data_IF_820219794261
#
_entry.id   IF_820219794261
#
_cell.length_a   1.000
_cell.length_b   1.000
_cell.length_c   1.000
_cell.angle_alpha   90.00
_cell.angle_beta   90.00
_cell.angle_gamma   90.00
#
_symmetry.space_group_name_H-M   'P 1'
#
loop_
_entity.id
_entity.type
_entity.pdbx_description
1 polymer ?
#
# COMPACT_ATOMS: atom_id res chain seq x y z
N UNK A 1 -11.94 -11.98 -8.26
CA UNK A 1 -12.38 -10.52 -7.65
C UNK A 1 -12.76 -9.81 -8.88
N UNK A 2 -13.18 -8.39 -8.23
CA UNK A 2 -13.91 -8.03 -9.36
C UNK A 2 -14.14 -6.63 -8.95
N UNK A 3 -13.45 -5.35 -9.85
CA UNK A 3 -13.68 -4.32 -9.80
C UNK A 3 -15.11 -3.52 -10.04
N UNK A 4 -15.60 -2.73 -8.74
CA UNK A 4 -16.67 -2.23 -8.25
C UNK A 4 -16.71 -0.96 -8.86
N UNK A 5 -17.52 -0.57 -9.82
CA UNK A 5 -18.12 0.72 -10.54
C UNK A 5 -18.12 2.18 -9.18
N UNK A 6 -17.43 3.33 -9.19
CA UNK A 6 -17.47 4.52 -8.26
C UNK A 6 -17.40 5.33 -9.11
N UNK A 7 -18.40 5.90 -9.46
CA UNK A 7 -18.70 8.07 -10.34
C UNK A 7 -17.76 8.48 -9.14
N UNK A 8 -17.58 8.56 -8.16
CA UNK A 8 -17.12 9.55 -7.32
C UNK A 8 -15.60 9.09 -7.43
N UNK A 9 -14.93 8.27 -7.32
CA UNK A 9 -13.55 7.59 -7.70
C UNK A 9 -12.95 8.21 -8.86
N UNK A 10 -14.06 7.71 -9.83
CA UNK A 10 -13.95 7.94 -11.32
C UNK A 10 -13.60 9.95 -11.95
N UNK A 11 -14.88 10.50 -11.15
CA UNK A 11 -14.53 12.12 -11.12
C UNK A 11 -13.26 12.23 -10.85
N UNK A 12 -13.28 11.56 -9.30
CA UNK A 12 -11.98 11.91 -8.75
C UNK A 12 -9.96 11.84 -9.26
N UNK A 13 -10.43 10.45 -10.01
CA UNK A 13 -8.82 10.31 -11.15
C UNK A 13 -8.98 11.39 -12.48
N UNK A 14 -10.14 11.48 -13.12
CA UNK A 14 -9.77 12.69 -13.71
C UNK A 14 -9.96 14.26 -13.55
N UNK A 15 -9.76 14.33 -12.34
CA UNK A 15 -9.51 15.68 -11.52
C UNK A 15 -7.79 15.62 -11.34
N UNK A 16 -7.40 13.99 -10.95
CA UNK A 16 -5.97 14.10 -10.49
C UNK A 16 -5.42 14.07 -11.65
N UNK A 17 -5.67 13.53 -12.37
CA UNK A 17 -4.79 13.13 -14.19
C UNK A 17 -4.65 14.19 -14.73
N UNK A 18 -5.55 15.62 -14.42
CA UNK A 18 -5.22 16.80 -14.69
C UNK A 18 -5.13 17.64 -14.06
N UNK A 19 -4.40 17.53 -12.65
CA UNK A 19 -4.52 18.28 -11.88
C UNK A 19 -3.01 18.55 -11.74
N UNK A 20 -1.91 18.73 -12.69
CA UNK A 20 -0.42 18.80 -13.15
C UNK A 20 -0.54 19.76 -14.41
N UNK A 21 0.36 20.85 -14.48
CA UNK A 21 0.81 21.61 -15.82
C UNK A 21 2.28 21.13 -16.31
N UNK A 22 3.22 20.63 -15.30
CA UNK A 22 4.32 20.16 -15.76
C UNK A 22 4.69 18.29 -15.91
N UNK A 23 3.72 17.46 -15.39
CA UNK A 23 4.19 16.39 -15.34
C UNK A 23 2.32 15.66 -16.07
N UNK A 24 2.75 14.40 -16.33
CA UNK A 24 1.40 13.87 -17.00
C UNK A 24 1.72 12.60 -16.03
N UNK A 25 0.29 12.60 -14.94
CA UNK A 25 -0.13 12.16 -14.18
C UNK A 25 -1.06 11.01 -14.29
N UNK A 26 -0.70 9.97 -14.08
CA UNK A 26 -1.64 8.71 -14.32
C UNK A 26 -2.11 8.03 -12.69
N UNK A 27 -3.10 7.88 -12.42
CA UNK A 27 -3.80 7.89 -11.37
C UNK A 27 -4.72 6.41 -11.83
N UNK A 28 -4.89 5.71 -10.82
CA UNK A 28 -5.51 4.50 -10.43
C UNK A 28 -6.17 4.74 -8.83
N UNK A 29 -7.51 4.75 -8.73
CA UNK A 29 -8.32 4.89 -7.94
C UNK A 29 -9.11 3.77 -7.59
N UNK A 30 -9.46 2.48 -7.63
CA UNK A 30 -9.74 1.12 -8.12
C UNK A 30 -10.49 1.04 -6.89
N UNK A 31 -11.83 -0.14 -7.12
CA UNK A 31 -12.64 -0.59 -5.87
C UNK A 31 -12.75 -1.89 -6.20
N UNK A 32 -12.13 -2.76 -5.46
CA UNK A 32 -12.13 -4.35 -5.77
C UNK A 32 -12.81 -4.96 -4.72
N UNK A 33 -13.63 -5.93 -5.60
CA UNK A 33 -14.36 -7.08 -4.16
C UNK A 33 -13.61 -7.82 -4.76
N UNK A 34 -13.08 -8.25 -2.87
CA UNK A 34 -12.12 -9.77 -2.83
C UNK A 34 -13.02 -11.32 -3.17
N UNK A 35 -13.90 -10.75 -3.16
CA UNK A 35 -14.68 -12.52 -3.54
C UNK A 35 -14.17 -12.75 -4.56
N UNK A 36 -13.41 -14.57 -4.89
CA UNK A 36 -13.27 -15.19 -5.35
C UNK A 36 -14.53 -16.52 -6.14
N UNK A 37 -14.36 -16.33 -7.13
CA UNK A 37 -15.25 -17.30 -8.32
C UNK A 37 -14.47 -18.53 -8.68
N UNK A 38 -14.99 -19.29 -9.74
CA UNK A 38 -14.17 -20.36 -10.42
C UNK A 38 -12.86 -20.14 -10.67
N UNK A 39 -12.16 -19.31 -11.23
CA UNK A 39 -11.46 -18.98 -11.92
C UNK A 39 -10.13 -18.99 -11.03
N UNK A 40 -10.40 -17.63 -10.00
CA UNK A 40 -9.60 -17.03 -8.69
C UNK A 40 -9.20 -18.41 -7.88
N UNK A 41 -10.50 -18.71 -7.43
CA UNK A 41 -10.07 -20.02 -6.74
C UNK A 41 -9.20 -21.01 -7.20
N UNK A 42 -9.07 -21.21 -8.43
CA UNK A 42 -8.07 -22.20 -9.20
C UNK A 42 -6.71 -21.48 -9.18
N UNK A 43 -6.74 -20.16 -9.22
CA UNK A 43 -5.01 -19.56 -9.20
C UNK A 43 -4.94 -19.48 -7.83
N UNK A 44 -5.43 -19.65 -6.81
CA UNK A 44 -5.31 -18.97 -5.59
C UNK A 44 -4.77 -20.45 -5.19
N UNK A 45 -5.41 -21.83 -5.63
CA UNK A 45 -5.02 -23.13 -5.36
C UNK A 45 -3.76 -23.62 -6.10
N UNK A 46 -3.47 -22.83 -6.96
CA UNK A 46 -2.26 -22.98 -7.42
C UNK A 46 -0.77 -22.19 -6.93
N UNK A 47 -0.99 -20.64 -6.59
CA UNK A 47 -0.35 -20.27 -5.60
C UNK A 47 0.08 -20.98 -4.27
N UNK A 48 -0.89 -21.23 -3.80
CA UNK A 48 -0.64 -22.36 -2.45
C UNK A 48 0.35 -23.38 -2.51
N UNK A 49 -0.06 -24.21 -3.73
CA UNK A 49 0.64 -24.92 -4.23
C UNK A 49 1.97 -24.60 -4.50
N UNK A 50 2.32 -23.57 -5.01
CA UNK A 50 3.55 -23.16 -5.04
C UNK A 50 4.31 -22.40 -3.93
N UNK A 51 3.51 -21.93 -2.76
CA UNK A 51 4.21 -21.28 -1.62
C UNK A 51 4.44 -23.27 -1.02
N UNK A 52 3.87 -24.16 -1.30
CA UNK A 52 3.71 -25.75 -0.27
C UNK A 52 5.42 -25.99 -1.06
N UNK A 53 5.33 -25.76 -2.32
CA UNK A 53 6.88 -26.43 -3.22
C UNK A 53 8.29 -25.86 -2.80
N UNK A 54 8.10 -24.80 -2.57
CA UNK A 54 9.16 -24.02 -1.99
C UNK A 54 9.48 -24.13 -0.30
N UNK A 55 9.09 -25.11 0.07
CA UNK A 55 8.98 -25.01 1.85
C UNK A 55 9.84 -26.05 2.80
N UNK A 56 10.91 -25.88 2.26
CA UNK A 56 12.07 -26.11 2.87
C UNK A 56 12.30 -25.02 3.28
N UNK A 57 11.75 -23.33 3.69
CA UNK A 57 12.00 -22.42 4.12
C UNK A 57 10.88 -22.11 4.70
N UNK A 58 10.33 -23.04 5.93
CA UNK A 58 9.22 -22.32 6.72
C UNK A 58 8.99 -21.10 7.28
N UNK A 59 9.38 -20.02 6.75
CA UNK A 59 9.17 -19.42 7.26
C UNK A 59 8.11 -17.83 6.66
N UNK A 60 7.43 -17.61 7.10
CA UNK A 60 6.22 -16.65 7.09
C UNK A 60 6.44 -15.61 5.57
N UNK A 61 5.43 -15.91 5.08
CA UNK A 61 5.52 -14.94 4.11
C UNK A 61 6.09 -13.44 4.38
N UNK A 62 7.02 -13.37 3.80
CA UNK A 62 7.52 -12.23 4.43
C UNK A 62 7.34 -10.49 3.17
N UNK A 63 7.16 -9.81 4.29
CA UNK A 63 6.67 -8.38 3.73
C UNK A 63 8.65 -7.88 3.79
N UNK A 64 8.25 -6.56 2.95
CA UNK A 64 9.64 -5.74 3.47
C UNK A 64 8.88 -4.77 4.03
N UNK A 65 10.25 -4.26 4.30
CA UNK A 65 10.06 -2.81 5.38
C UNK A 65 8.55 -1.80 4.50
N UNK A 66 8.18 -0.92 5.65
CA UNK A 66 7.35 0.24 5.15
C UNK A 66 8.37 1.29 4.04
N UNK A 67 7.10 1.42 2.91
CA UNK A 67 7.96 2.46 2.13
C UNK A 67 7.27 3.79 1.84
N UNK A 68 6.47 3.98 2.94
CA UNK A 68 5.69 5.29 3.39
C UNK A 68 7.02 6.22 4.49
N UNK A 69 7.32 5.05 5.55
CA UNK A 69 8.37 5.45 6.20
C UNK A 69 9.73 6.24 5.70
N UNK A 70 10.28 5.12 5.26
CA UNK A 70 11.09 5.78 3.87
C UNK A 70 11.07 6.76 3.12
N UNK A 71 10.02 6.59 2.46
CA UNK A 71 9.24 8.10 1.59
C UNK A 71 9.80 9.28 2.57
N UNK A 72 8.76 9.58 3.50
CA UNK A 72 8.72 10.32 4.14
C UNK A 72 10.06 11.08 4.72
N UNK A 73 10.85 10.24 5.04
CA UNK A 73 12.44 10.53 5.22
C UNK A 73 13.04 10.96 4.00
N UNK A 74 12.75 10.62 2.74
CA UNK A 74 13.33 11.14 1.95
C UNK A 74 12.93 12.32 1.88
N UNK A 75 11.82 12.61 1.33
CA UNK A 75 10.63 13.99 1.23
C UNK A 75 11.22 15.23 2.55
N UNK A 76 10.98 14.40 3.64
CA UNK A 76 11.40 15.55 4.73
C UNK A 76 12.39 15.95 5.23
N UNK A 77 13.48 15.35 4.86
CA UNK A 77 15.37 15.18 5.48
C UNK A 77 14.78 14.65 6.86
N UNK A 78 13.71 14.05 7.59
CA UNK A 78 13.51 13.76 8.86
C UNK A 78 12.73 12.52 9.56
N UNK A 79 13.46 11.77 10.23
CA UNK A 79 12.81 10.23 10.73
C UNK A 79 11.45 10.57 11.77
N UNK A 80 10.67 9.76 11.62
CA UNK A 80 9.58 9.85 12.36
C UNK A 80 10.04 8.60 12.93
N UNK A 81 10.04 9.01 14.19
CA UNK A 81 10.07 8.00 15.61
C UNK A 81 9.39 6.82 15.67
N UNK A 82 9.93 6.24 15.93
CA UNK A 82 9.18 4.83 15.91
C UNK A 82 7.58 4.52 17.03
N UNK A 83 8.15 5.27 18.10
CA UNK A 83 7.59 5.68 19.14
C UNK A 83 5.99 6.29 19.09
N UNK A 84 6.25 7.36 17.97
CA UNK A 84 5.12 8.03 17.41
C UNK A 84 4.03 7.25 16.46
N UNK A 85 4.22 6.33 15.74
CA UNK A 85 3.57 5.80 15.00
C UNK A 85 2.70 3.94 14.90
N UNK A 86 2.28 3.35 14.81
CA UNK A 86 2.38 1.86 14.65
C UNK A 86 1.66 1.50 13.12
N UNK A 87 2.24 0.37 13.36
CA UNK A 87 1.64 -0.25 12.18
C UNK A 87 -0.28 -0.39 11.50
N UNK A 88 -0.34 -0.59 10.22
CA UNK A 88 -1.94 -0.49 10.24
C UNK A 88 -1.81 -2.45 10.73
N UNK A 89 -2.75 -2.42 11.36
CA UNK A 89 -2.95 -4.05 11.67
C UNK A 89 -4.43 -3.92 12.43
N UNK A 90 -4.71 -5.71 11.53
CA UNK A 90 -5.96 -5.85 11.99
C UNK A 90 -6.46 -5.56 13.49
N UNK A 91 -7.51 -4.60 13.51
CA UNK A 91 -8.04 -4.30 15.00
C UNK A 91 -9.14 -5.49 14.77
N UNK A 92 -8.53 -6.67 15.31
CA UNK A 92 -9.90 -7.57 16.19
C UNK A 92 -10.55 -6.45 17.17
N UNK A 93 -11.77 -6.29 16.94
CA UNK A 93 -11.95 -5.29 18.19
C UNK A 93 -12.32 -6.71 19.14
N UNK A 94 -11.47 -6.81 19.89
CA UNK A 94 -11.59 -7.06 21.23
C UNK A 94 -12.80 -6.56 21.82
N UNK A 95 -14.20 -7.44 21.96
CA UNK A 95 -15.44 -6.33 22.64
C UNK A 95 -14.57 -6.62 24.18
N UNK A 96 -14.49 -5.85 25.07
CA UNK A 96 -14.06 -6.45 26.38
C UNK A 96 -15.33 -6.00 26.89
N UNK A 97 -16.08 -6.89 26.96
CA UNK A 97 -16.72 -7.28 28.35
C UNK A 97 -16.62 -7.06 29.76
N UNK A 98 -16.67 -5.62 29.84
CA UNK A 98 -15.69 -5.35 31.28
C UNK A 98 -16.90 -6.04 32.72
N UNK A 99 -16.45 -7.53 32.58
CA UNK A 99 -16.41 -7.72 33.86
C UNK A 99 -15.68 -8.10 35.13
N UNK A 100 -15.78 -6.86 36.18
CA UNK A 100 -14.69 -7.01 37.21
C UNK A 100 -14.58 -8.72 37.91
N UNK A 101 -13.63 -8.75 38.16
CA UNK A 101 -13.17 -9.46 39.40
C UNK A 101 -11.29 -9.17 40.05
N UNK A 102 -11.12 -8.70 41.27
CA UNK A 102 -10.52 -8.92 42.08
C UNK A 102 -9.02 -10.04 42.19
N UNK A 103 -7.88 -9.18 41.85
CA UNK A 103 -6.83 -10.49 42.97
C UNK A 103 -5.61 -9.37 42.79
N UNK A 104 -5.31 -9.07 44.40
CA UNK A 104 -3.89 -8.53 44.52
C UNK A 104 -2.72 -9.66 44.88
N UNK A 105 -1.27 -9.04 44.93
CA UNK A 105 -0.15 -9.22 45.73
C UNK A 105 0.41 -10.05 44.91
N UNK A 106 2.08 -10.48 44.45
CA UNK A 106 2.94 -9.45 45.53
C UNK A 106 3.96 -9.00 44.87
N UNK A 107 5.04 -8.35 45.79
CA UNK A 107 6.51 -7.93 45.05
C UNK A 107 7.67 -9.28 46.33
N UNK A 108 8.35 -9.77 45.26
CA UNK A 108 9.78 -10.05 46.33
C UNK A 108 11.12 -9.71 45.23
N UNK A 109 12.27 -9.22 45.33
CA UNK A 109 12.93 -9.31 45.39
C UNK A 109 14.69 -9.47 44.97
N UNK A 110 15.36 -10.42 44.05
CA UNK A 110 16.57 -10.87 44.38
C UNK A 110 17.74 -10.06 43.64
N UNK A 111 18.92 -9.99 43.84
CA UNK A 111 19.77 -9.55 43.15
C UNK A 111 20.78 -10.44 42.52
N UNK A 112 21.81 -9.51 41.86
CA UNK A 112 22.73 -10.24 41.29
C UNK A 112 23.14 -11.15 40.27
N UNK A 113 23.81 -10.42 39.34
CA UNK A 113 25.34 -10.81 38.70
C UNK A 113 25.39 -10.76 37.66
N UNK A 114 26.41 -9.81 37.24
CA UNK A 114 26.91 -9.47 35.71
C UNK A 114 28.15 -10.41 35.32
N UNK A 115 27.64 -11.01 34.25
CA UNK A 115 28.25 -10.97 32.90
C UNK A 115 27.10 -11.79 31.79
N UNK A 116 27.42 -11.29 30.41
CA UNK A 116 27.05 -12.06 29.47
C UNK A 116 26.58 -10.91 27.97
N UNK A 117 27.63 -10.87 27.34
CA UNK A 117 27.86 -10.48 26.23
C UNK A 117 26.38 -9.91 25.56
N UNK A 118 26.18 -8.42 24.98
CA UNK A 118 25.73 -7.96 24.59
C UNK A 118 25.08 -8.57 23.33
N UNK A 119 23.61 -8.92 23.71
CA UNK A 119 23.18 -9.49 22.59
C UNK A 119 22.52 -7.88 21.74
N UNK A 120 22.35 -8.06 20.13
CA UNK A 120 21.93 -7.02 19.95
C UNK A 120 20.37 -7.06 20.28
N UNK A 121 19.86 -5.72 20.43
CA UNK A 121 18.04 -6.16 20.85
C UNK A 121 17.82 -7.51 19.00
N UNK A 122 16.99 -8.84 19.90
CA UNK A 122 16.71 -9.23 18.50
C UNK A 122 15.30 -8.76 18.18
N UNK A 123 15.46 -9.34 16.84
CA UNK A 123 14.43 -9.46 16.00
C UNK A 123 13.22 -8.57 15.85
N UNK A 124 13.34 -8.08 14.56
CA UNK A 124 12.32 -6.78 14.00
C UNK A 124 11.35 -7.60 14.03
N UNK A 125 10.14 -7.43 14.57
CA UNK A 125 8.72 -7.95 14.34
C UNK A 125 8.37 -8.52 12.95
N UNK A 126 8.51 -9.41 12.95
CA UNK A 126 8.64 -10.05 11.09
C UNK A 126 7.49 -9.89 11.05
N UNK A 127 6.90 -8.71 9.81
CA UNK A 127 5.60 -8.69 9.41
C UNK A 127 5.58 -9.56 8.21
N UNK A 128 4.24 -10.46 8.54
CA UNK A 128 4.18 -11.82 7.91
C UNK A 128 2.49 -11.44 7.17
N UNK A 129 2.47 -11.72 5.97
CA UNK A 129 0.99 -11.66 5.31
C UNK A 129 0.24 -12.95 5.08
N UNK A 130 -0.67 -13.35 5.09
CA UNK A 130 -1.52 -14.78 4.80
C UNK A 130 -1.39 -15.14 3.02
N UNK A 131 -1.16 -16.04 2.51
CA UNK A 131 -1.16 -16.49 1.52
C UNK A 131 -2.56 -15.92 0.24
N UNK A 132 -3.74 -16.04 1.24
CA UNK A 132 -5.08 -15.40 0.63
C UNK A 132 -4.66 -13.34 0.61
N UNK A 133 -4.59 -13.05 1.67
CA UNK A 133 -4.08 -11.59 1.60
C UNK A 133 -3.03 -10.94 0.29
N UNK A 134 -2.03 -12.15 0.22
CA UNK A 134 -1.34 -11.83 -1.09
C UNK A 134 -1.67 -11.96 -2.35
N UNK A 135 -2.36 -13.43 -2.33
CA UNK A 135 -3.28 -13.29 -3.93
C UNK A 135 -4.18 -12.37 -4.31
N UNK A 136 -5.10 -11.65 -3.03
CA UNK A 136 -5.80 -10.49 -3.48
C UNK A 136 -4.48 -9.38 -3.38
N UNK A 137 -3.35 -9.03 -3.06
CA UNK A 137 -3.13 -7.91 -3.39
C UNK A 137 -2.46 -8.05 -5.12
N UNK A 138 -1.70 -9.42 -5.28
CA UNK A 138 -1.49 -10.15 -6.94
C UNK A 138 -2.14 -9.82 -7.60
N UNK A 139 -3.94 -10.29 -7.41
CA UNK A 139 -4.98 -10.34 -8.29
C UNK A 139 -5.27 -8.94 -8.38
N UNK A 140 -5.13 -8.00 -7.18
CA UNK A 140 -5.40 -6.30 -8.15
C UNK A 140 -4.76 -6.24 -8.69
N UNK A 141 -3.50 -6.08 -8.17
CA UNK A 141 -2.02 -5.84 -9.87
C UNK A 141 -2.55 -6.01 -10.74
N UNK A 142 -2.86 -7.62 -10.96
CA UNK A 142 -3.05 -8.10 -12.36
C UNK A 142 -4.62 -7.53 -13.01
N UNK A 143 -5.44 -7.09 -12.12
CA UNK A 143 -7.10 -6.80 -13.00
C UNK A 143 -6.47 -5.31 -13.15
N UNK A 144 -5.52 -4.29 -12.32
CA UNK A 144 -5.70 -3.59 -12.70
C UNK A 144 -4.02 -2.62 -13.82
N UNK A 145 -3.47 -3.44 -13.90
CA UNK A 145 -2.50 -3.60 -14.62
C UNK A 145 -2.05 -4.53 -15.90
N UNK A 146 -2.92 -5.70 -16.02
CA UNK A 146 -2.73 -6.82 -16.96
C UNK A 146 -3.37 -6.27 -18.17
N UNK A 147 -2.55 -6.51 -19.53
CA UNK A 147 -2.54 -8.20 -19.67
C UNK A 147 -0.85 -8.25 -19.87
N UNK A 148 -0.35 -6.85 -19.79
CA UNK A 148 1.42 -6.84 -20.55
C UNK A 148 2.35 -7.72 -19.32
N UNK A 149 2.08 -8.09 -18.40
CA UNK A 149 2.66 -8.51 -16.85
C UNK A 149 2.07 -9.35 -15.78
N UNK A 150 2.52 -10.65 -15.49
CA UNK A 150 1.87 -11.51 -14.94
C UNK A 150 2.05 -11.50 -12.67
N UNK A 151 1.05 -10.41 -12.55
CA UNK A 151 2.05 -9.76 -11.14
C UNK A 151 1.40 -10.98 -10.33
N UNK A 152 0.70 -12.47 -10.63
CA UNK A 152 0.76 -14.22 -10.08
C UNK A 152 1.67 -14.45 -9.84
N UNK A 153 2.90 -13.77 -10.07
CA UNK A 153 4.48 -14.40 -9.95
C UNK A 153 5.02 -13.48 -9.09
N UNK A 154 4.71 -12.39 -8.54
CA UNK A 154 5.43 -11.96 -7.63
C UNK A 154 5.76 -12.57 -6.49
N UNK A 155 7.04 -12.10 -6.14
CA UNK A 155 7.13 -12.87 -4.55
C UNK A 155 6.59 -11.57 -3.55
N UNK A 156 6.31 -11.74 -2.09
CA UNK A 156 5.63 -11.23 -1.19
C UNK A 156 6.58 -10.23 -0.59
N UNK A 157 7.75 -10.47 -0.59
CA UNK A 157 8.80 -9.14 -0.67
C UNK A 157 8.43 -8.30 -0.81
N UNK A 158 8.12 -8.34 -2.40
CA UNK A 158 7.98 -7.04 -2.86
C UNK A 158 6.74 -6.65 -2.84
N UNK A 159 5.95 -6.60 -1.67
CA UNK A 159 4.99 -6.33 -0.89
C UNK A 159 5.45 -5.53 0.88
N UNK A 160 5.16 -4.62 1.18
CA UNK A 160 5.05 -3.70 2.22
C UNK A 160 4.01 -3.56 3.00
N UNK A 161 3.79 -3.82 4.25
CA UNK A 161 2.98 -3.60 5.36
C UNK A 161 3.40 -1.92 5.51
N UNK A 162 2.34 -1.44 5.68
CA UNK A 162 2.47 0.50 5.86
C UNK A 162 1.95 0.27 7.24
N UNK A 163 2.05 1.90 7.95
CA UNK A 163 1.65 2.11 8.81
C UNK A 163 0.35 2.71 9.30
N UNK A 164 -0.20 3.30 9.80
CA UNK A 164 -1.57 3.85 10.23
C UNK A 164 -2.02 4.71 8.86
N UNK A 165 -3.18 4.88 8.96
CA UNK A 165 -3.29 6.19 8.12
C UNK A 165 -3.02 7.48 7.86
N UNK A 166 -3.00 7.70 8.66
CA UNK A 166 -2.62 9.21 8.97
C UNK A 166 -1.32 9.62 8.93
N UNK A 167 -0.03 8.33 8.79
CA UNK A 167 1.66 8.61 8.24
C UNK A 167 1.15 8.44 6.28
N UNK A 168 0.42 7.71 6.06
CA UNK A 168 0.12 7.21 4.89
C UNK A 168 -0.66 8.86 4.19
N UNK A 169 -1.18 9.59 4.64
CA UNK A 169 -1.88 10.32 4.01
C UNK A 169 -0.92 11.78 4.35
N UNK A 170 -0.14 11.06 5.35
CA UNK A 170 0.86 12.60 5.51
C UNK A 170 1.97 12.71 4.00
N UNK A 171 2.58 11.08 4.00
CA UNK A 171 3.08 11.02 2.71
C UNK A 171 2.46 10.97 1.75
N UNK A 172 1.63 10.71 0.95
CA UNK A 172 0.89 11.14 -0.10
C UNK A 172 0.28 12.62 0.01
N UNK A 173 0.10 13.28 0.52
CA UNK A 173 0.32 14.91 0.76
C UNK A 173 1.63 15.60 0.43
N UNK A 174 2.55 14.91 0.84
CA UNK A 174 3.96 15.48 0.94
C UNK A 174 4.11 15.20 -0.62
N UNK A 175 4.18 14.16 -0.98
CA UNK A 175 3.89 13.66 -2.30
C UNK A 175 3.49 14.13 -3.27
N UNK A 176 2.27 14.58 -3.43
CA UNK A 176 1.37 14.83 -4.44
C UNK A 176 1.67 16.87 -4.54
N UNK A 177 2.13 17.34 -2.91
CA UNK A 177 2.29 18.74 -3.04
C UNK A 177 3.57 19.17 -4.14
N UNK A 178 4.55 17.69 -4.71
CA UNK A 178 6.21 17.92 -5.51
C UNK A 178 5.02 17.93 -6.87
N UNK A 179 4.07 17.57 -7.54
CA UNK A 179 3.87 17.03 -8.52
C UNK A 179 2.21 17.48 -8.66
N UNK A 180 1.06 17.37 -8.19
CA UNK A 180 0.24 18.03 -8.40
C UNK A 180 -0.19 19.42 -7.71
N UNK A 181 -0.81 20.23 -8.72
CA UNK A 181 -1.02 21.65 -8.78
C UNK A 181 -2.57 21.65 -7.39
N UNK A 182 -2.48 22.23 -6.40
CA UNK A 182 -3.47 23.00 -5.64
C UNK A 182 -3.60 21.02 -4.64
N UNK A 183 -3.19 20.36 -4.48
CA UNK A 183 -3.72 19.17 -4.15
C UNK A 183 -4.28 19.40 -3.07
N UNK A 184 -3.75 20.52 -1.81
CA UNK A 184 -4.83 20.76 -0.78
C UNK A 184 -6.04 21.21 -0.66
N UNK A 185 -6.49 21.54 -1.95
CA UNK A 185 -8.00 21.65 -2.59
C UNK A 185 -8.52 20.65 -2.55
N UNK A 186 -7.92 19.51 -3.46
CA UNK A 186 -8.43 18.26 -3.43
C UNK A 186 -8.40 17.42 -3.08
N UNK A 187 -7.31 17.13 -1.76
CA UNK A 187 -7.13 16.08 -0.79
C UNK A 187 -8.50 16.05 -0.15
N UNK A 188 -9.19 16.85 0.71
CA UNK A 188 -10.84 16.59 1.67
C UNK A 188 -11.94 15.65 0.62
N UNK A 189 -11.92 16.28 -0.91
CA UNK A 189 -12.51 15.09 -1.63
C UNK A 189 -12.11 13.64 -1.49
N UNK A 190 -11.08 13.86 -2.02
CA UNK A 190 -10.02 12.68 -1.94
C UNK A 190 -10.33 11.40 -0.89
N UNK A 191 -9.97 11.98 0.36
CA UNK A 191 -10.04 11.21 1.47
C UNK A 191 -11.58 10.85 2.01
N UNK A 192 -12.57 11.89 1.89
CA UNK A 192 -13.52 11.72 2.22
C UNK A 192 -14.43 11.01 1.00
N UNK A 193 -14.08 10.60 -0.27
CA UNK A 193 -14.84 9.53 -0.94
C UNK A 193 -13.87 7.85 -0.92
N UNK A 194 -12.61 7.85 -0.60
CA UNK A 194 -11.80 6.58 -0.10
C UNK A 194 -12.57 6.38 1.21
N UNK A 195 -12.73 7.48 2.53
CA UNK A 195 -13.60 6.92 3.30
C UNK A 195 -14.84 6.28 3.53
N UNK A 196 -15.94 6.74 2.48
CA UNK A 196 -17.10 6.25 1.98
C UNK A 196 -16.73 4.83 0.93
N UNK A 197 -15.76 5.18 0.21
CA UNK A 197 -15.53 3.53 -0.42
C UNK A 197 -15.28 2.44 0.33
N UNK A 198 -14.51 2.73 1.45
CA UNK A 198 -13.98 1.34 2.01
C UNK A 198 -13.25 1.17 3.58
N UNK A 199 -14.24 2.47 4.52
CA UNK A 199 -14.18 2.93 5.40
C UNK A 199 -12.47 2.60 6.08
N UNK A 200 -11.88 3.85 5.61
CA UNK A 200 -10.22 3.60 5.65
C UNK A 200 -9.63 3.77 6.76
N UNK A 201 -10.20 3.83 8.11
CA UNK A 201 -9.77 3.56 9.21
C UNK A 201 -9.83 2.62 9.63
N UNK A 202 -10.54 1.44 9.24
CA UNK A 202 -10.80 -0.15 9.70
C UNK A 202 -9.94 -0.70 8.52
N UNK A 203 -9.00 -0.38 7.59
CA UNK A 203 -8.06 -0.74 6.99
C UNK A 203 -6.86 -1.55 7.23
N UNK A 204 -6.27 -2.44 6.78
CA UNK A 204 -4.64 -2.39 6.86
C UNK A 204 -4.47 -2.34 5.24
N UNK A 205 -3.28 -1.37 5.51
CA UNK A 205 -2.49 -0.90 4.29
C UNK A 205 -1.07 -1.43 3.90
N UNK A 206 -1.26 -1.93 2.89
CA UNK A 206 -0.44 -2.28 1.83
C UNK A 206 -0.25 -1.71 1.43
N UNK A 207 1.91 -1.41 0.53
CA UNK A 207 1.72 -0.93 -0.65
C UNK A 207 2.66 -2.12 -1.50
N UNK A 208 2.81 -2.08 -2.93
CA UNK A 208 3.89 -3.06 -3.74
C UNK A 208 4.96 -2.20 -4.45
N UNK A 209 6.05 -2.44 -4.01
CA UNK A 209 7.65 -2.10 -4.91
C UNK A 209 7.86 -2.73 -5.32
N UNK A 210 7.34 -2.54 -6.68
CA UNK A 210 8.00 -3.22 -7.93
C UNK A 210 9.52 -3.15 -7.96
N UNK A 211 10.32 -4.23 -8.55
CA UNK A 211 11.86 -4.27 -8.88
C UNK A 211 11.97 -3.52 -9.94
N UNK A 212 12.22 -2.67 -10.11
CA UNK A 212 12.50 -1.94 -11.39
C UNK A 212 13.36 -2.35 -12.38
N UNK A 213 13.81 -3.31 -12.19
CA UNK A 213 14.36 -4.62 -13.31
C UNK A 213 13.68 -5.21 -14.14
N UNK A 214 12.39 -5.69 -13.58
CA UNK A 214 11.53 -6.38 -14.04
C UNK A 214 9.97 -6.46 -13.91
N UNK A 215 9.50 -5.29 -13.32
CA UNK A 215 8.24 -4.86 -13.73
C UNK A 215 8.04 -3.36 -14.91
N UNK A 216 7.44 -3.34 -15.78
CA UNK A 216 7.90 -3.07 -17.28
C UNK A 216 6.66 -1.55 -16.52
N UNK A 217 5.83 -1.68 -15.53
CA UNK A 217 4.98 -0.78 -15.22
C UNK A 217 6.17 0.64 -14.21
N UNK A 218 7.20 0.23 -13.74
CA UNK A 218 8.31 0.64 -13.23
C UNK A 218 9.08 1.36 -14.07
N UNK A 219 8.77 1.47 -15.41
CA UNK A 219 9.99 1.85 -16.64
C UNK A 219 9.22 3.35 -16.88
N UNK A 220 10.18 4.38 -16.98
CA UNK A 220 9.64 5.97 -17.41
C UNK A 220 9.08 6.42 -16.57
N UNK A 221 9.23 6.50 -15.31
CA UNK A 221 8.52 6.95 -13.76
C UNK A 221 9.46 7.78 -12.89
N UNK A 222 8.99 9.20 -12.93
CA UNK A 222 10.06 9.88 -11.76
C UNK A 222 9.56 9.82 -10.74
N UNK A 223 8.28 9.48 -10.23
CA UNK A 223 8.03 8.74 -8.70
C UNK A 223 6.56 8.04 -9.04
N UNK A 224 6.51 6.80 -7.81
CA UNK A 224 5.23 6.52 -7.57
C UNK A 224 4.58 6.22 -6.50
N UNK A 225 3.79 5.50 -6.33
CA UNK A 225 3.24 4.94 -5.13
C UNK A 225 1.95 3.85 -5.63
N UNK A 226 1.94 2.82 -4.84
CA UNK A 226 1.32 1.72 -4.84
C UNK A 226 0.68 1.29 -3.63
N UNK A 227 -0.32 2.25 -3.54
CA UNK A 227 -1.37 1.40 -2.18
C UNK A 227 -2.18 0.81 -2.16
N UNK A 228 -2.69 -0.50 -1.51
CA UNK A 228 -3.61 -1.10 -1.30
C UNK A 228 -4.55 -0.87 0.52
N UNK A 229 -5.68 -0.23 0.31
CA UNK A 229 -6.39 -0.50 1.61
C UNK A 229 -7.39 -1.37 1.81
N UNK A 230 -6.96 -2.51 2.57
CA UNK A 230 -7.68 -3.77 2.30
C UNK A 230 -8.61 -3.67 3.71
N UNK A 231 -9.64 -3.75 3.72
CA UNK A 231 -10.84 -4.33 4.58
C UNK A 231 -11.45 -5.33 4.72
N UNK A 232 -10.96 -5.82 5.91
CA UNK A 232 -11.04 -7.60 5.74
C UNK A 232 -12.71 -7.54 6.46
N UNK A 233 -13.33 -6.74 6.87
CA UNK A 233 -14.68 -6.91 6.92
C UNK A 233 -16.01 -6.77 6.16
N UNK A 234 -15.71 -5.96 5.16
CA UNK A 234 -16.26 -6.09 3.99
C UNK A 234 -15.69 -6.72 2.63
N UNK A 235 -14.97 -7.19 2.79
CA UNK A 235 -13.74 -7.93 2.36
C UNK A 235 -13.57 -7.49 0.24
N UNK A 236 -12.79 -5.98 0.87
CA UNK A 236 -12.57 -5.53 -0.27
C UNK A 236 -11.40 -4.54 -0.11
N UNK A 237 -10.65 -4.53 -1.40
CA UNK A 237 -9.38 -3.41 -1.53
C UNK A 237 -9.65 -2.43 -2.49
N UNK A 238 -9.05 -1.37 -1.89
CA UNK A 238 -9.62 0.25 -2.26
C UNK A 238 -8.09 0.36 -3.10
N UNK A 239 -7.65 0.09 -3.75
CA UNK A 239 -5.95 0.39 -5.14
C UNK A 239 -6.34 1.71 -5.21
N UNK A 240 -5.03 2.28 -4.70
CA UNK A 240 -4.46 3.29 -4.91
C UNK A 240 -3.21 3.51 -5.58
N UNK A 241 -2.93 3.58 -7.11
CA UNK A 241 -1.73 3.95 -7.60
C UNK A 241 -1.67 5.53 -8.33
N UNK A 242 -0.64 6.11 -8.11
CA UNK A 242 -0.20 7.18 -9.00
C UNK A 242 1.14 7.25 -9.28
N UNK A 243 1.23 7.44 -10.46
CA UNK A 243 2.79 7.68 -11.16
C UNK A 243 2.73 9.09 -11.85
N UNK A 244 4.38 9.55 -11.97
CA UNK A 244 4.71 10.66 -12.41
C UNK A 244 5.88 10.08 -14.11
N UNK A 245 4.87 10.61 -14.51
CA UNK A 245 5.56 10.51 -16.09
C UNK A 245 6.62 11.02 -16.08
N UNK A 246 7.89 10.55 -16.90
CA UNK A 246 8.89 11.06 -17.11
C UNK A 246 8.62 11.77 -19.05
N UNK A 247 7.52 12.66 -19.19
CA UNK A 247 7.34 12.91 -20.91
C UNK A 247 6.55 14.31 -20.39
N UNK A 248 6.75 15.04 -21.38
CA UNK A 248 5.72 16.47 -21.73
C UNK A 248 4.29 15.92 -21.72
N UNK A 249 3.58 16.88 -21.27
CA UNK A 249 2.03 16.59 -21.19
C UNK A 249 2.07 17.48 -22.90
N UNK A 250 1.03 16.37 -23.79
CA UNK A 250 0.72 16.09 -24.95
C UNK A 250 0.36 17.79 -25.08
N UNK A 251 0.08 18.67 -24.41
CA UNK A 251 -0.06 20.32 -24.84
C UNK A 251 0.74 20.95 -25.92
N UNK A 252 2.21 20.37 -25.65
CA UNK A 252 3.18 20.96 -26.25
C UNK A 252 3.80 20.31 -27.67
N UNK A 253 3.51 19.29 -28.14
CA UNK A 253 3.15 19.04 -29.32
C UNK A 253 2.70 19.68 -30.49
N UNK A 254 1.38 20.48 -30.36
CA UNK A 254 0.79 21.13 -31.22
C UNK A 254 1.13 21.85 -31.72
N UNK A 255 1.71 23.18 -30.36
CA UNK A 255 2.59 23.96 -31.19
C UNK A 255 3.47 24.04 -31.78
N UNK A 256 4.48 23.03 -31.81
CA UNK A 256 5.71 22.92 -32.07
C UNK A 256 5.29 22.13 -34.01
N UNK A 257 4.38 21.58 -34.09
CA UNK A 257 3.94 21.36 -35.33
C UNK A 257 3.18 22.59 -36.10
N UNK A 258 2.60 23.33 -35.74
CA UNK A 258 2.22 24.30 -36.35
C UNK A 258 3.33 25.57 -36.34
N UNK A 259 3.92 25.51 -36.14
CA UNK A 259 5.94 26.16 -36.28
C UNK A 259 6.68 25.84 -37.85
N UNK A 260 6.13 24.71 -38.07
CA UNK A 260 7.00 24.02 -39.31
C UNK A 260 5.80 24.49 -40.39
N UNK A 261 4.98 24.83 -40.08
CA UNK A 261 4.30 25.10 -41.46
C UNK A 261 3.87 26.51 -41.91
N UNK A 262 4.99 27.44 -41.60
CA UNK A 262 4.65 28.84 -41.62
C UNK A 262 6.30 29.53 -42.52
#
# INVERSE_FOLDING_TARGET
MKLLDDLALENLIEQLSRASRRYVIDVKLENYSCKMVSEEKRQYKDLVSRLESNAEDKSSLRLSPSRTIRGLRELTGQPIARSSYQMSTCQVKSREDSTSSHGRHNSETASSSEDGVLTPPSESSRLSITAKELFCLMSTLNLSFGPSYDFLTADSEEFCLEPELWVVQHYISRFCSIYVDKYESLAPKLWKAIEEAIVSQECIIYSYRPDHASDPYSSGCLASFNYFFYNRDIKRILFFSLRVLNEPPAEDQFEEDMQDLF
#
